data_IF_345302648363
#
_entry.id   IF_345302648363
#
_cell.length_a   1.000
_cell.length_b   1.000
_cell.length_c   1.000
_cell.angle_alpha   90.00
_cell.angle_beta   90.00
_cell.angle_gamma   90.00
#
_symmetry.space_group_name_H-M   'P 1'
#
loop_
_entity.id
_entity.type
_entity.pdbx_description
1 polymer ?
#
# COMPACT_ATOMS: atom_id res chain seq x y z
N UNK A 1 24.06 6.29 1.10
CA UNK A 1 22.73 5.51 1.65
C UNK A 1 22.88 4.48 0.97
N UNK A 2 24.17 3.98 0.17
CA UNK A 2 23.82 2.27 -0.74
C UNK A 2 23.81 1.34 0.76
N UNK A 3 24.74 1.90 1.69
CA UNK A 3 24.20 0.56 2.69
C UNK A 3 23.76 0.32 3.57
N UNK A 4 22.67 0.57 3.73
CA UNK A 4 21.08 -0.24 4.11
C UNK A 4 20.52 -0.92 3.07
N UNK A 5 20.63 -0.82 1.63
CA UNK A 5 20.29 -1.31 0.93
C UNK A 5 21.11 -3.13 1.19
N UNK A 6 22.51 -2.96 1.03
CA UNK A 6 23.22 -4.15 0.99
C UNK A 6 22.87 -4.72 2.53
N UNK A 7 22.71 -4.24 3.33
CA UNK A 7 22.43 -4.46 4.76
C UNK A 7 20.89 -5.51 4.56
N UNK A 8 19.70 -4.60 3.87
CA UNK A 8 19.25 -5.28 3.89
C UNK A 8 18.57 -6.50 2.56
N UNK A 9 19.58 -6.59 1.21
CA UNK A 9 19.52 -7.20 0.77
C UNK A 9 20.36 -8.73 0.91
N UNK A 10 21.40 -8.76 2.12
CA UNK A 10 22.25 -9.29 2.65
C UNK A 10 21.41 -10.19 3.50
N UNK A 11 20.45 -9.90 4.77
CA UNK A 11 19.79 -10.03 5.58
C UNK A 11 18.81 -11.43 4.54
N UNK A 12 17.97 -10.54 3.45
CA UNK A 12 16.91 -11.58 2.93
C UNK A 12 16.76 -12.89 2.21
N UNK A 13 18.79 -12.64 1.76
CA UNK A 13 19.67 -13.77 1.02
C UNK A 13 19.78 -14.92 2.18
N UNK A 14 20.36 -14.48 3.39
CA UNK A 14 20.34 -15.42 4.92
C UNK A 14 18.95 -15.89 5.55
N UNK A 15 17.43 -15.26 4.80
CA UNK A 15 16.29 -15.52 5.85
C UNK A 15 15.82 -15.09 6.46
N UNK A 16 16.85 -13.29 7.16
CA UNK A 16 16.65 -12.87 8.25
C UNK A 16 15.60 -11.37 7.26
N UNK A 17 14.16 -12.10 7.55
CA UNK A 17 13.30 -11.33 6.69
C UNK A 17 12.70 -10.01 8.18
N UNK A 18 12.84 -10.51 9.36
CA UNK A 18 12.76 -9.12 10.24
C UNK A 18 13.48 -8.17 10.43
N UNK A 19 15.23 -8.69 9.93
CA UNK A 19 16.02 -7.60 10.04
C UNK A 19 16.15 -6.86 8.33
N UNK A 20 15.64 -7.68 7.80
CA UNK A 20 15.51 -7.17 5.99
C UNK A 20 14.65 -5.91 6.34
N UNK A 21 13.39 -6.47 7.04
CA UNK A 21 12.24 -5.39 7.03
C UNK A 21 12.65 -4.35 7.47
N UNK A 22 13.37 -4.08 8.69
CA UNK A 22 13.78 -3.20 9.53
C UNK A 22 14.76 -2.23 8.61
N UNK A 23 16.26 -2.64 7.92
CA UNK A 23 16.68 -1.96 7.11
C UNK A 23 16.16 -1.30 6.04
N UNK A 24 15.16 -1.92 5.24
CA UNK A 24 13.95 -1.39 4.33
C UNK A 24 13.48 -0.22 5.04
N UNK A 25 12.90 -0.21 6.26
CA UNK A 25 12.15 1.05 6.88
C UNK A 25 12.94 1.68 6.87
N UNK A 26 13.88 2.08 7.41
CA UNK A 26 15.38 3.45 7.92
C UNK A 26 15.53 3.29 6.13
N UNK A 27 15.72 2.55 4.74
CA UNK A 27 15.74 3.46 4.08
C UNK A 27 14.35 4.39 3.28
N UNK A 28 13.40 3.85 3.59
CA UNK A 28 12.46 4.22 3.63
C UNK A 28 12.28 5.64 4.32
N UNK A 29 12.45 5.36 5.66
CA UNK A 29 12.55 6.65 6.54
C UNK A 29 13.59 7.99 5.71
N UNK A 30 14.58 7.54 4.99
CA UNK A 30 15.67 8.61 4.60
C UNK A 30 15.02 9.14 3.22
N UNK A 31 13.50 8.92 2.61
CA UNK A 31 12.52 9.22 1.38
C UNK A 31 12.91 8.17 0.36
N UNK A 32 14.10 7.22 0.47
CA UNK A 32 13.85 6.46 -0.84
C UNK A 32 13.62 5.88 -1.28
N UNK A 33 12.57 5.59 -1.39
CA UNK A 33 11.13 4.76 -1.99
C UNK A 33 11.02 3.84 -2.67
N UNK A 34 12.23 4.51 -3.66
CA UNK A 34 12.09 3.87 -4.79
C UNK A 34 12.94 2.47 -5.13
N UNK A 35 13.55 2.18 -4.30
CA UNK A 35 14.48 0.57 -3.95
C UNK A 35 13.51 0.14 -3.36
N UNK A 36 12.38 0.27 -2.80
CA UNK A 36 11.45 -0.48 -1.73
C UNK A 36 9.81 -0.36 -2.81
N UNK A 37 9.77 0.46 -4.14
CA UNK A 37 9.39 0.03 -5.14
C UNK A 37 9.56 -0.92 -6.34
N UNK A 38 10.83 -0.60 -6.42
CA UNK A 38 11.51 -1.90 -6.82
C UNK A 38 11.38 -3.53 -6.40
N UNK A 39 11.65 -3.61 -5.19
CA UNK A 39 11.30 -4.75 -4.38
C UNK A 39 9.82 -5.21 -4.59
N UNK A 40 9.15 -3.94 -4.26
CA UNK A 40 7.64 -4.32 -4.26
C UNK A 40 7.01 -5.23 -5.97
N UNK A 41 7.01 -4.41 -6.82
CA UNK A 41 7.64 -4.71 -8.23
C UNK A 41 7.84 -6.17 -8.85
N UNK A 42 9.23 -6.68 -8.11
CA UNK A 42 9.95 -7.92 -7.91
C UNK A 42 9.18 -8.98 -7.45
N UNK A 43 9.08 -8.59 -6.13
CA UNK A 43 7.47 -9.65 -5.45
C UNK A 43 6.26 -9.87 -6.43
N UNK A 44 5.79 -9.12 -6.41
CA UNK A 44 4.64 -8.99 -7.49
C UNK A 44 5.03 -10.00 -8.70
N UNK A 45 6.00 -9.78 -9.43
CA UNK A 45 6.42 -10.79 -10.62
C UNK A 45 6.69 -12.27 -10.13
N UNK A 46 7.54 -12.72 -8.57
CA UNK A 46 7.39 -13.98 -8.27
C UNK A 46 6.22 -14.39 -7.46
N UNK A 47 4.62 -13.46 -7.90
CA UNK A 47 3.59 -14.05 -6.94
C UNK A 47 3.69 -14.12 -5.33
N UNK A 48 4.56 -13.43 -4.97
CA UNK A 48 4.98 -13.12 -3.30
C UNK A 48 4.24 -12.20 -3.12
N UNK A 49 3.07 -12.23 -3.10
CA UNK A 49 1.62 -11.76 -2.55
C UNK A 49 2.05 -10.46 -1.40
N UNK A 50 2.69 -11.07 -0.12
CA UNK A 50 2.62 -11.13 1.11
C UNK A 50 4.01 -10.04 1.34
N UNK A 51 4.71 -10.15 0.36
CA UNK A 51 6.09 -9.63 0.48
C UNK A 51 5.62 -8.44 -0.03
N UNK A 52 5.25 -8.26 -1.59
CA UNK A 52 4.99 -7.49 -2.36
C UNK A 52 4.04 -6.11 -1.43
N UNK A 53 3.06 -6.62 -1.42
CA UNK A 53 1.99 -5.90 0.22
C UNK A 53 2.86 -4.99 0.83
N UNK A 54 3.68 -5.55 1.77
CA UNK A 54 4.55 -5.38 2.67
C UNK A 54 5.51 -4.13 2.35
N UNK A 55 5.92 -4.11 0.78
CA UNK A 55 6.67 -3.02 0.42
C UNK A 55 6.15 -1.77 0.07
N UNK A 56 4.87 -1.73 -0.46
CA UNK A 56 3.75 -0.77 -0.87
C UNK A 56 3.61 -0.44 0.41
N UNK A 57 3.24 -0.77 1.64
CA UNK A 57 2.49 -0.68 3.00
C UNK A 57 3.89 0.23 3.74
N UNK A 58 5.48 -0.14 3.57
CA UNK A 58 6.58 1.05 3.87
C UNK A 58 6.42 1.89 2.86
N UNK A 59 6.27 2.10 1.82
CA UNK A 59 6.18 3.28 1.04
C UNK A 59 5.25 4.08 1.59
N UNK A 60 3.75 3.74 1.34
CA UNK A 60 2.76 4.16 2.09
C UNK A 60 2.92 5.08 3.58
N UNK A 61 3.49 4.38 4.65
CA UNK A 61 3.56 5.12 5.54
C UNK A 61 5.13 5.77 5.70
N UNK A 62 5.83 5.66 4.73
CA UNK A 62 6.97 6.75 4.44
C UNK A 62 6.32 8.07 3.88
N UNK A 63 5.27 8.52 3.72
CA UNK A 63 4.41 9.40 2.86
C UNK A 63 3.72 9.10 1.34
N UNK A 64 4.15 8.76 1.01
CA UNK A 64 3.81 8.56 -0.44
C UNK A 64 2.75 7.11 -0.72
N UNK A 65 1.59 8.52 -1.00
CA UNK A 65 0.09 7.53 -1.15
C UNK A 65 0.01 6.86 -2.55
N UNK A 66 1.02 7.47 -3.53
CA UNK A 66 0.59 6.34 -4.49
C UNK A 66 1.31 5.05 -4.64
N UNK A 67 1.66 4.31 -3.96
CA UNK A 67 2.15 3.45 -3.43
C UNK A 67 0.54 2.31 -3.19
N UNK A 68 -0.27 2.95 -2.02
CA UNK A 68 -1.69 2.55 -2.11
C UNK A 68 -1.82 1.59 -3.29
N UNK A 69 -1.89 2.37 -4.40
CA UNK A 69 -2.56 1.99 -5.73
C UNK A 69 -1.64 0.57 -5.91
N UNK A 70 -0.38 0.28 -5.45
CA UNK A 70 0.60 -1.37 -5.69
C UNK A 70 -0.35 -2.08 -4.69
N UNK A 71 -0.28 -1.45 -3.33
CA UNK A 71 -0.73 -2.27 -2.49
C UNK A 71 -2.16 -2.75 -3.07
N UNK A 72 -3.05 -2.09 -3.15
CA UNK A 72 -4.41 -2.65 -3.39
C UNK A 72 -4.17 -3.70 -4.62
N UNK A 73 -3.33 -3.48 -5.93
CA UNK A 73 -2.69 -4.43 -6.81
C UNK A 73 -2.70 -5.75 -6.52
N UNK A 74 -2.01 -5.69 -5.41
CA UNK A 74 -1.46 -6.85 -5.08
C UNK A 74 -2.36 -7.73 -3.86
N UNK A 75 -3.17 -7.16 -3.15
CA UNK A 75 -4.41 -7.61 -2.78
C UNK A 75 -4.78 -8.18 -3.03
N UNK A 76 -5.43 -7.30 -4.61
CA UNK A 76 -6.49 -8.31 -5.11
C UNK A 76 -5.66 -9.01 -5.88
N UNK A 77 -4.82 -9.18 -6.27
CA UNK A 77 -4.14 -10.77 -7.25
C UNK A 77 -4.17 -11.80 -5.70
N UNK A 78 -3.62 -11.60 -4.68
CA UNK A 78 -4.24 -12.38 -3.39
C UNK A 78 -5.25 -13.06 -3.12
N UNK A 79 -5.91 -12.45 -3.95
CA UNK A 79 -7.69 -12.16 -3.53
C UNK A 79 -8.18 -11.71 -2.39
N UNK A 80 -7.42 -11.08 -2.14
CA UNK A 80 -7.32 -10.28 -0.46
C UNK A 80 -8.71 -8.52 -0.68
N UNK A 81 -9.87 -9.19 -1.23
CA UNK A 81 -11.22 -7.97 -1.73
C UNK A 81 -10.73 -7.10 -0.53
N UNK A 82 -11.22 -7.20 0.49
CA UNK A 82 -11.42 -6.66 2.01
C UNK A 82 -10.10 -5.58 2.06
N UNK A 83 -8.76 -6.30 1.81
CA UNK A 83 -7.57 -5.05 1.94
C UNK A 83 -7.33 -4.65 1.33
N UNK A 84 -8.18 -5.06 -0.27
CA UNK A 84 -7.90 -4.46 -1.67
C UNK A 84 -8.98 -3.06 -1.37
N UNK A 85 -10.17 -2.89 -0.80
CA UNK A 85 -10.98 -2.06 -0.81
C UNK A 85 -10.36 -0.89 0.32
N UNK A 86 -9.57 -1.74 1.52
CA UNK A 86 -8.76 -0.84 2.45
C UNK A 86 -7.82 0.31 1.81
N UNK A 87 -7.30 -0.53 0.80
CA UNK A 87 -5.78 -0.22 0.53
C UNK A 87 -6.44 1.40 -0.43
N UNK A 88 -7.80 1.18 -1.05
CA UNK A 88 -7.98 1.87 -2.05
C UNK A 88 -8.72 3.49 -1.19
N UNK A 89 -9.59 3.04 -0.01
CA UNK A 89 -10.27 3.45 0.59
C UNK A 89 -8.56 4.76 1.31
N UNK A 90 -7.50 4.35 1.64
CA UNK A 90 -6.59 5.18 2.38
C UNK A 90 -6.07 5.93 1.15
N UNK A 91 -5.98 5.65 -0.27
CA UNK A 91 -5.52 6.05 -0.95
C UNK A 91 -6.59 7.27 -1.19
N UNK A 92 -7.76 7.45 -1.54
CA UNK A 92 -8.57 8.43 -1.50
C UNK A 92 -8.56 9.48 -0.31
N UNK A 93 -8.75 8.90 0.77
CA UNK A 93 -8.24 9.42 2.47
C UNK A 93 -7.09 10.24 2.24
N UNK A 94 -5.90 9.76 1.55
CA UNK A 94 -4.91 10.53 1.13
C UNK A 94 -4.91 11.72 0.10
N UNK A 95 -5.84 12.11 -0.78
CA UNK A 95 -6.58 12.53 -1.90
C UNK A 95 -6.03 11.85 -3.27
N UNK A 96 -5.57 11.32 -3.18
CA UNK A 96 -6.05 10.09 -4.56
C UNK A 96 -7.44 10.06 -5.15
N UNK A 97 -7.32 11.01 -5.87
CA UNK A 97 -8.62 10.72 -6.60
C UNK A 97 -8.92 9.90 -7.91
N UNK A 98 -7.77 9.17 -8.13
CA UNK A 98 -7.47 7.80 -8.85
C UNK A 98 -7.91 6.76 -8.37
N UNK A 99 -7.97 6.75 -7.26
CA UNK A 99 -8.47 5.45 -6.45
C UNK A 99 -10.05 5.78 -6.12
N UNK A 100 -10.55 6.69 -6.46
CA UNK A 100 -12.17 6.89 -6.74
C UNK A 100 -13.04 5.98 -7.31
N UNK A 101 -12.31 5.24 -8.50
CA UNK A 101 -13.33 4.95 -9.31
C UNK A 101 -13.00 3.21 -9.35
N UNK A 102 -11.74 2.63 -9.11
CA UNK A 102 -11.49 1.55 -8.66
C UNK A 102 -12.02 0.97 -7.01
N UNK A 103 -12.36 2.20 -6.10
CA UNK A 103 -12.62 1.68 -4.69
C UNK A 103 -14.53 1.28 -5.19
N UNK A 104 -14.92 2.64 -6.10
CA UNK A 104 -16.43 2.61 -6.39
C UNK A 104 -16.80 1.25 -7.11
N UNK A 105 -15.89 0.50 -7.94
CA UNK A 105 -15.65 -0.60 -8.34
C UNK A 105 -15.87 -1.64 -7.62
N UNK A 106 -15.15 -1.34 -6.39
CA UNK A 106 -14.66 -2.44 -5.44
C UNK A 106 -16.23 -2.66 -4.44
N UNK A 107 -16.61 -1.73 -4.01
CA UNK A 107 -17.83 -2.14 -3.39
C UNK A 107 -19.41 -1.90 -3.95
N UNK A 108 -18.98 -1.74 -5.56
CA UNK A 108 -20.43 -1.71 -5.97
C UNK A 108 -21.87 -1.18 -5.85
N UNK A 109 -22.71 -1.82 -5.69
CA UNK A 109 -23.92 -0.83 -4.71
C UNK A 109 -23.23 -0.40 -3.64
N UNK A 110 -22.64 -0.85 -2.54
CA UNK A 110 -22.71 -0.03 -1.37
C UNK A 110 -21.59 0.98 -1.38
N UNK A 111 -21.55 1.27 -3.05
CA UNK A 111 -20.53 2.88 -3.40
C UNK A 111 -20.99 3.89 -2.93
N UNK A 112 -22.43 3.97 -3.14
CA UNK A 112 -23.43 4.97 -2.67
C UNK A 112 -23.31 5.69 -1.44
N UNK A 113 -23.51 5.71 -0.35
CA UNK A 113 -22.69 6.24 0.93
C UNK A 113 -21.35 7.58 0.49
N UNK A 114 -20.60 6.88 0.02
CA UNK A 114 -19.27 7.09 0.23
C UNK A 114 -19.24 8.06 -0.91
N UNK A 115 -20.12 8.30 -2.49
CA UNK A 115 -20.45 8.73 -3.35
C UNK A 115 -20.77 10.13 -2.81
N UNK A 116 -22.15 10.18 -1.96
CA UNK A 116 -23.07 11.18 -1.75
C UNK A 116 -22.79 11.91 -0.43
N UNK A 117 -22.17 11.14 0.19
CA UNK A 117 -21.78 11.98 1.60
C UNK A 117 -20.12 11.81 2.18
N UNK A 118 -19.02 11.10 1.05
CA UNK A 118 -17.77 11.67 1.27
C UNK A 118 -17.17 10.91 2.20
N UNK A 119 -15.66 11.25 2.80
CA UNK A 119 -15.17 10.62 3.64
C UNK A 119 -14.98 11.43 4.88
N UNK A 120 -15.24 10.79 6.21
CA UNK A 120 -14.54 11.41 7.77
C UNK A 120 -13.62 11.88 7.13
N UNK A 121 -12.72 12.68 8.61
CA UNK A 121 -11.05 13.15 9.07
C UNK A 121 -10.77 12.10 9.14
N UNK A 122 -11.25 10.66 9.53
CA UNK A 122 -10.45 9.50 10.02
C UNK A 122 -10.68 8.28 8.91
N UNK A 123 -10.57 8.71 7.70
CA UNK A 123 -11.34 8.08 6.58
C UNK A 123 -12.38 6.96 6.22
N UNK A 124 -13.26 7.14 7.16
CA UNK A 124 -14.12 6.55 7.62
C UNK A 124 -15.01 7.12 6.15
N UNK A 125 -15.88 6.16 5.77
CA UNK A 125 -17.45 6.54 5.21
C UNK A 125 -18.56 7.51 5.97
N UNK A 126 -18.69 8.76 5.56
CA UNK A 126 -19.36 9.61 5.79
C UNK A 126 -20.92 9.04 6.14
N UNK A 127 -21.59 9.17 7.78
CA UNK A 127 -22.86 8.86 7.60
C UNK A 127 -23.77 9.90 7.28
N UNK A 128 -25.19 9.57 6.85
CA UNK A 128 -25.93 11.07 6.05
C UNK A 128 -26.10 12.13 7.07
N UNK A 129 -26.35 13.47 6.37
CA UNK A 129 -25.81 14.78 7.23
C UNK A 129 -27.25 15.02 7.75
N UNK A 130 -28.08 14.13 7.89
CA UNK A 130 -29.90 14.62 8.37
C UNK A 130 -30.24 14.19 9.68
#
# INVERSE_FOLDING_TARGET
>A
MRWWRDVAWARERAGDSDGAAWAYRQLASTGDTELLRRLGRTREQARDHDRAAWAYEQIADAGDPTALHGLARVRRAAGDRPGMRRAYLRAVDAGDTDALRPLTDAMGADAGPLLRYGLEPDGRVSPPWW
#
